data_IF_018226584112
#
_entry.id   IF_018226584112
#
_cell.length_a   1.000
_cell.length_b   1.000
_cell.length_c   1.000
_cell.angle_alpha   90.00
_cell.angle_beta   90.00
_cell.angle_gamma   90.00
#
_symmetry.space_group_name_H-M   'P 1'
#
loop_
_entity.id
_entity.type
_entity.pdbx_description
1 polymer ?
#
# COMPACT_ATOMS: atom_id res chain seq x y z
N UNK A 1 -16.30 -15.30 9.10
CA UNK A 1 -15.26 -14.89 8.11
C UNK A 1 -15.91 -13.47 7.98
N UNK A 2 -14.65 -12.88 8.56
CA UNK A 2 -14.63 -11.67 7.93
C UNK A 2 -14.34 -10.82 6.67
N UNK A 3 -15.58 -10.58 5.92
CA UNK A 3 -15.28 -10.46 4.53
C UNK A 3 -14.93 -9.31 4.13
N UNK A 4 -14.70 -8.09 5.11
CA UNK A 4 -13.81 -6.90 5.16
C UNK A 4 -12.02 -7.00 5.12
N UNK A 5 -11.40 -8.02 5.82
CA UNK A 5 -10.69 -8.26 5.60
C UNK A 5 -9.48 -9.29 4.43
N UNK A 6 -10.88 -9.68 3.19
CA UNK A 6 -10.56 -10.13 2.45
C UNK A 6 -10.57 -8.59 0.94
N UNK A 7 -11.54 -8.06 0.77
CA UNK A 7 -11.64 -6.97 0.37
C UNK A 7 -10.46 -5.89 0.46
N UNK A 8 -9.86 -6.19 1.16
CA UNK A 8 -8.65 -5.06 1.58
C UNK A 8 -7.87 -5.47 1.08
N UNK A 9 -7.47 -6.92 0.95
CA UNK A 9 -6.23 -7.27 0.54
C UNK A 9 -6.30 -7.41 -1.09
N UNK A 10 -7.41 -7.52 -2.03
CA UNK A 10 -8.04 -7.45 -2.95
C UNK A 10 -7.64 -6.21 -3.20
N UNK A 11 -8.35 -5.00 -3.21
CA UNK A 11 -8.37 -3.82 -3.00
C UNK A 11 -6.60 -3.45 -3.24
N UNK A 12 -5.22 -3.71 -2.12
CA UNK A 12 -4.51 -3.37 -2.15
C UNK A 12 -3.66 -4.00 -3.10
N UNK A 13 -3.87 -5.62 -3.51
CA UNK A 13 -3.60 -5.80 -4.80
C UNK A 13 -3.71 -5.18 -6.57
N UNK A 14 -5.32 -4.80 -6.50
CA UNK A 14 -5.30 -4.24 -7.69
C UNK A 14 -4.19 -2.77 -7.65
N UNK A 15 -4.22 -2.22 -6.63
CA UNK A 15 -3.35 -1.20 -6.70
C UNK A 15 -2.39 -1.45 -7.12
N UNK A 16 -1.93 -2.74 -6.42
CA UNK A 16 -0.38 -2.51 -6.87
C UNK A 16 0.00 -3.25 -7.79
N UNK A 17 -0.66 -4.00 -9.17
CA UNK A 17 -0.93 -4.52 -10.24
C UNK A 17 -0.82 -3.03 -10.91
N UNK A 18 -2.13 -2.39 -10.94
CA UNK A 18 -1.71 -1.16 -11.51
C UNK A 18 -0.73 -0.38 -11.75
N UNK A 19 -0.23 -0.27 -10.58
CA UNK A 19 1.00 0.73 -9.91
C UNK A 19 2.21 -0.22 -11.32
N UNK A 20 2.36 -1.31 -11.31
CA UNK A 20 2.95 -2.35 -12.08
C UNK A 20 2.70 -2.58 -13.63
N UNK A 21 1.95 -2.42 -13.82
CA UNK A 21 1.14 -2.31 -15.09
C UNK A 21 1.66 -0.77 -15.90
N UNK A 22 1.60 0.38 -15.32
CA UNK A 22 2.12 1.59 -15.40
C UNK A 22 3.08 1.65 -16.00
N UNK A 23 3.91 0.92 -15.08
CA UNK A 23 5.86 0.73 -15.09
C UNK A 23 6.05 0.07 -16.39
N UNK A 24 5.35 -0.88 -16.65
CA UNK A 24 5.58 -1.80 -17.77
C UNK A 24 5.49 -1.54 -19.22
N UNK A 25 4.40 -0.65 -19.23
CA UNK A 25 3.85 -0.04 -20.64
C UNK A 25 4.40 0.85 -21.11
N UNK A 26 4.84 2.03 -20.49
CA UNK A 26 4.96 3.83 -20.55
C UNK A 26 6.57 3.61 -20.66
N UNK A 27 7.16 3.61 -20.30
CA UNK A 27 9.03 3.85 -20.18
C UNK A 27 9.27 4.00 -21.98
N UNK A 28 8.86 2.95 -22.49
CA UNK A 28 9.62 2.11 -23.64
C UNK A 28 9.43 2.66 -24.75
N UNK A 29 8.29 3.99 -24.90
CA UNK A 29 7.45 4.63 -26.11
C UNK A 29 7.51 6.08 -26.24
N UNK A 30 8.30 6.74 -25.57
CA UNK A 30 8.26 8.33 -25.11
C UNK A 30 9.53 9.04 -24.76
N UNK A 31 10.21 9.04 -26.15
CA UNK A 31 11.73 9.76 -25.76
C UNK A 31 12.03 10.80 -26.84
N UNK A 32 11.29 11.35 -27.41
CA UNK A 32 11.51 12.54 -28.48
C UNK A 32 11.16 13.85 -28.19
N UNK A 33 9.45 13.90 -27.25
CA UNK A 33 8.95 15.22 -26.91
C UNK A 33 9.21 16.15 -25.69
N UNK A 34 9.12 17.02 -25.41
CA UNK A 34 8.85 17.45 -24.03
C UNK A 34 7.59 17.28 -22.93
N UNK A 35 6.77 16.92 -23.91
CA UNK A 35 5.45 16.23 -23.64
C UNK A 35 5.64 14.95 -22.73
N UNK A 36 6.53 14.49 -23.45
CA UNK A 36 6.79 12.60 -23.17
C UNK A 36 7.13 12.91 -21.49
N UNK A 37 8.45 13.72 -21.76
CA UNK A 37 8.98 13.83 -20.38
C UNK A 37 8.31 14.08 -19.14
N UNK A 38 7.55 15.02 -19.41
CA UNK A 38 6.62 15.16 -18.44
C UNK A 38 5.48 14.24 -17.79
N UNK A 39 4.67 13.24 -18.93
CA UNK A 39 4.46 12.28 -18.35
C UNK A 39 5.05 11.12 -18.02
N UNK A 40 6.48 10.93 -18.06
CA UNK A 40 7.37 9.81 -17.26
C UNK A 40 7.24 10.30 -16.43
N UNK A 41 7.53 11.59 -15.88
CA UNK A 41 7.57 12.17 -15.01
C UNK A 41 6.30 11.58 -13.74
N UNK A 42 5.29 12.48 -14.49
CA UNK A 42 3.81 11.94 -13.76
C UNK A 42 3.72 10.35 -13.78
N UNK A 43 4.23 9.78 -14.51
CA UNK A 43 4.06 8.27 -14.48
C UNK A 43 4.81 7.68 -13.36
N UNK A 44 6.15 7.85 -13.03
CA UNK A 44 7.07 7.46 -12.19
C UNK A 44 6.66 8.11 -10.38
N UNK A 45 5.92 9.12 -10.66
CA UNK A 45 5.27 10.01 -9.42
C UNK A 45 4.40 8.84 -8.91
N UNK A 46 3.09 8.63 -10.59
CA UNK A 46 2.07 7.91 -9.83
C UNK A 46 2.85 6.22 -8.80
N UNK A 47 3.37 6.01 -9.38
CA UNK A 47 3.65 4.37 -9.29
C UNK A 47 4.35 4.70 -8.15
N UNK A 48 5.18 5.40 -7.60
CA UNK A 48 6.00 5.89 -5.70
C UNK A 48 4.81 5.51 -5.12
N UNK A 49 3.73 6.38 -5.46
CA UNK A 49 2.74 6.21 -4.64
C UNK A 49 1.64 4.67 -4.36
N UNK A 50 1.59 4.83 -5.64
CA UNK A 50 0.27 3.43 -6.17
C UNK A 50 0.82 2.19 -5.33
N UNK A 51 2.33 1.83 -5.64
CA UNK A 51 3.06 0.54 -5.09
C UNK A 51 2.75 0.34 -3.29
N UNK A 52 3.47 1.70 -2.76
CA UNK A 52 3.43 1.34 -1.32
C UNK A 52 2.31 1.41 -0.80
N UNK A 53 1.43 2.16 -1.21
CA UNK A 53 -0.02 2.36 -0.50
C UNK A 53 -0.58 0.94 -0.52
N UNK A 54 -0.68 0.46 -2.19
CA UNK A 54 -1.40 -0.96 -2.63
C UNK A 54 -0.92 -1.87 -1.29
N UNK A 55 0.36 -1.85 -1.08
CA UNK A 55 1.05 -3.08 -0.32
C UNK A 55 0.54 -2.66 1.40
N UNK A 56 0.84 -1.45 1.44
CA UNK A 56 -0.01 -1.27 3.21
C UNK A 56 -0.95 -1.66 3.46
N UNK A 57 -1.90 -1.55 2.62
CA UNK A 57 -3.19 -2.06 2.37
C UNK A 57 -3.89 -3.52 2.55
N UNK A 58 -3.04 -3.89 1.75
CA UNK A 58 -3.03 -5.55 1.26
C UNK A 58 -2.51 -6.58 2.65
N UNK A 59 -0.99 -5.80 3.05
CA UNK A 59 -0.31 -6.17 3.98
C UNK A 59 -1.63 -6.21 5.62
N UNK A 60 -1.95 -4.86 5.76
CA UNK A 60 -2.71 -4.65 6.41
C UNK A 60 -3.91 -5.60 6.73
N UNK A 61 -4.35 -6.04 5.54
CA UNK A 61 -5.73 -6.52 5.60
C UNK A 61 -5.20 -8.12 6.11
N UNK A 62 -4.30 -8.39 5.60
CA UNK A 62 -3.40 -9.72 6.01
C UNK A 62 -3.01 -10.10 7.61
N UNK A 63 -2.35 -8.86 7.96
CA UNK A 63 -2.11 -8.84 9.52
C UNK A 63 -2.94 -8.85 10.48
N UNK A 64 -4.35 -8.17 10.20
CA UNK A 64 -5.49 -8.29 10.88
C UNK A 64 -6.31 -9.55 10.94
N UNK A 65 -5.77 -10.09 9.88
CA UNK A 65 -6.63 -11.93 10.27
C UNK A 65 -5.57 -12.63 10.74
N UNK A 66 -4.19 -12.66 10.71
CA UNK A 66 -3.58 -13.48 11.35
C UNK A 66 -3.02 -12.81 12.67
N UNK A 67 -3.44 -11.82 13.50
CA UNK A 67 -3.22 -11.15 14.25
C UNK A 67 -5.20 -12.00 15.30
N UNK A 68 -5.76 -11.81 14.59
CA UNK A 68 -7.33 -12.53 15.11
C UNK A 68 -7.07 -13.98 15.46
N UNK A 69 -6.18 -14.47 14.31
CA UNK A 69 -6.12 -16.15 15.15
C UNK A 69 -5.31 -16.04 15.99
N UNK A 70 -4.00 -15.69 15.89
CA UNK A 70 -2.85 -15.66 17.02
C UNK A 70 -3.68 -15.33 18.57
N UNK A 71 -4.49 -14.11 18.38
CA UNK A 71 -5.57 -13.76 19.89
C UNK A 71 -6.35 -14.79 20.28
N UNK A 72 -7.01 -15.36 18.96
CA UNK A 72 -8.21 -16.88 19.58
C UNK A 72 -7.40 -17.72 20.04
N UNK A 73 -5.21 -17.91 19.46
CA UNK A 73 -4.91 -18.93 19.57
C UNK A 73 -4.37 -19.06 21.31
N UNK A 74 -4.36 -17.28 21.82
CA UNK A 74 -3.96 -17.24 22.95
C UNK A 74 -4.75 -17.33 23.76
N UNK A 75 -6.14 -16.95 23.62
CA UNK A 75 -7.37 -16.86 24.63
C UNK A 75 -7.47 -18.04 24.84
N UNK A 76 -7.33 -19.43 23.77
CA UNK A 76 -7.35 -20.89 24.13
C UNK A 76 -6.51 -21.68 25.29
N UNK A 77 -5.89 -20.88 25.52
CA UNK A 77 -4.38 -21.62 26.37
C UNK A 77 -5.28 -20.55 27.85
N UNK A 78 -6.30 -19.35 27.60
CA UNK A 78 -6.67 -18.56 28.75
C UNK A 78 -8.09 -18.50 29.05
N UNK A 79 -8.57 -19.62 29.98
CA UNK A 79 -9.95 -19.76 30.67
C UNK A 79 -10.35 -18.16 30.94
N UNK A 80 -11.35 -17.34 29.77
CA UNK A 80 -12.30 -16.53 30.47
C UNK A 80 -12.69 -15.59 28.92
N UNK A 81 -13.64 -16.06 28.69
CA UNK A 81 -14.11 -15.56 27.54
C UNK A 81 -14.25 -13.84 27.98
N UNK A 82 -13.18 -12.92 27.13
CA UNK A 82 -14.00 -11.64 27.43
C UNK A 82 -13.24 -11.22 25.38
N UNK A 83 -14.75 -10.62 25.18
CA UNK A 83 -15.36 -10.41 24.22
C UNK A 83 -14.14 -9.37 23.81
N UNK A 84 -13.12 -9.78 22.64
CA UNK A 84 -11.93 -9.01 22.02
C UNK A 84 -12.22 -8.19 22.05
N UNK A 85 -11.51 -6.84 22.25
CA UNK A 85 -11.96 -5.62 22.26
C UNK A 85 -10.66 -5.63 20.70
N UNK A 86 -11.42 -5.80 19.72
CA UNK A 86 -10.64 -5.17 18.27
C UNK A 86 -9.75 -4.18 18.59
N UNK A 87 -8.27 -4.18 18.59
CA UNK A 87 -7.47 -3.22 18.32
C UNK A 87 -7.38 -2.84 17.02
N UNK A 88 -7.88 -1.72 16.86
CA UNK A 88 -8.00 -1.42 15.35
C UNK A 88 -6.48 -1.75 14.13
N UNK A 89 -6.73 -2.81 14.34
CA UNK A 89 -4.97 -3.21 13.19
C UNK A 89 -5.54 -2.25 12.16
N UNK A 90 -6.76 -1.67 11.53
CA UNK A 90 -7.01 -1.07 10.69
C UNK A 90 -6.36 0.30 10.88
N UNK A 91 -6.45 0.69 12.11
CA UNK A 91 -5.93 2.37 12.58
C UNK A 91 -4.43 2.32 12.28
N UNK A 92 -3.87 1.37 12.91
CA UNK A 92 -2.21 1.11 12.47
C UNK A 92 -2.23 0.83 10.86
N UNK A 93 -2.79 0.29 10.53
CA UNK A 93 -2.28 -0.18 9.00
C UNK A 93 -2.66 1.26 8.12
N UNK A 94 -3.54 2.15 8.83
CA UNK A 94 -3.81 4.17 8.41
C UNK A 94 -2.70 4.79 8.49
N UNK A 95 -1.94 4.10 9.74
CA UNK A 95 -0.86 5.17 10.52
C UNK A 95 0.42 4.89 9.34
N UNK A 96 0.82 3.38 9.12
CA UNK A 96 1.51 3.37 8.35
C UNK A 96 1.60 3.54 7.02
N UNK A 97 0.52 3.36 6.34
CA UNK A 97 -0.16 3.89 5.18
C UNK A 97 0.42 5.86 4.86
N UNK A 98 0.08 6.09 6.25
CA UNK A 98 -0.14 7.39 6.24
C UNK A 98 1.43 8.25 6.21
N UNK A 99 2.39 7.68 6.88
CA UNK A 99 3.78 7.50 7.12
C UNK A 99 4.11 7.30 6.30
N UNK A 100 4.31 6.12 5.14
CA UNK A 100 4.56 6.06 3.78
C UNK A 100 4.09 6.75 2.54
N UNK A 101 3.02 7.40 2.61
CA UNK A 101 2.75 8.68 1.85
C UNK A 101 3.23 10.28 2.16
N UNK A 102 3.68 10.23 3.20
CA UNK A 102 4.48 11.64 3.79
C UNK A 102 5.49 11.37 3.26
N UNK A 103 6.54 10.07 3.52
CA UNK A 103 7.94 9.85 3.28
C UNK A 103 7.85 9.80 1.42
N UNK A 104 7.15 9.74 0.48
CA UNK A 104 6.94 9.62 -0.24
C UNK A 104 6.67 11.20 -1.09
N UNK A 105 5.86 11.90 -0.56
CA UNK A 105 5.88 12.95 -0.37
C UNK A 105 7.16 14.17 -0.46
N UNK A 106 7.49 13.84 1.09
CA UNK A 106 9.21 14.32 1.34
C UNK A 106 9.66 14.51 0.06
N UNK A 107 10.21 12.86 -0.16
CA UNK A 107 11.12 12.42 -1.21
C UNK A 107 10.73 13.65 -2.60
N UNK A 108 9.73 13.44 -2.90
CA UNK A 108 9.19 14.22 -4.32
C UNK A 108 9.78 16.06 -4.02
N UNK A 109 9.25 16.15 -2.87
CA UNK A 109 9.54 17.56 -3.05
C UNK A 109 11.04 17.75 -2.50
N UNK A 110 11.83 16.93 -2.55
CA UNK A 110 13.03 17.22 -2.10
C UNK A 110 14.27 17.03 -2.77
N UNK A 111 13.55 16.22 -3.82
CA UNK A 111 14.91 15.74 -4.41
C UNK A 111 13.77 15.85 -6.01
N UNK A 112 13.51 16.75 -6.60
CA UNK A 112 12.99 16.47 -7.74
C UNK A 112 13.29 15.73 -8.63
N UNK A 113 12.44 14.93 -9.46
CA UNK A 113 12.82 13.89 -10.38
C UNK A 113 13.43 14.63 -11.65
N UNK A 114 14.69 14.63 -11.53
CA UNK A 114 15.49 14.76 -12.55
C UNK A 114 16.12 14.02 -13.66
N UNK A 115 15.20 14.14 -14.73
CA UNK A 115 15.37 12.21 -15.33
C UNK A 115 16.58 11.83 -15.99
N UNK A 116 17.53 12.55 -15.51
CA UNK A 116 18.72 12.03 -15.70
C UNK A 116 18.78 10.43 -14.99
N UNK A 117 18.61 9.60 -15.91
CA UNK A 117 18.60 8.23 -16.09
C UNK A 117 19.46 7.35 -17.12
#
# INVERSE_FOLDING_TARGET
VNPWANIGCLVGCIIVCSGILLQIFFPKHLSESPEDIQLVRTICTSTAFLIPVGFGIGFGALLGKVKRVADILSLRNMVKIKRIRTTPISAIVTIIVFVETALVTHWITSDEFSGEW
#
